data_IF_581000701930
#
_entry.id   IF_581000701930
#
_cell.length_a   1.000
_cell.length_b   1.000
_cell.length_c   1.000
_cell.angle_alpha   90.00
_cell.angle_beta   90.00
_cell.angle_gamma   90.00
#
_symmetry.space_group_name_H-M   'P 1'
#
loop_
_entity.id
_entity.type
_entity.pdbx_description
1 polymer ?
#
# COMPACT_ATOMS: atom_id res chain seq x y z
N UNK A 1 47.35 -7.98 20.78
CA UNK A 1 45.87 -7.70 20.89
C UNK A 1 45.78 -7.81 18.94
N UNK A 2 44.89 -8.21 18.65
CA UNK A 2 44.55 -8.22 17.18
C UNK A 2 43.59 -7.89 16.68
N UNK A 3 43.83 -6.67 16.24
CA UNK A 3 42.52 -5.27 15.92
C UNK A 3 41.07 -6.13 15.32
N UNK A 4 40.05 -6.43 16.23
CA UNK A 4 38.92 -6.80 15.86
C UNK A 4 37.97 -5.12 15.15
N UNK A 5 38.90 -4.69 14.31
CA UNK A 5 37.91 -3.52 13.49
C UNK A 5 36.69 -5.01 12.64
N UNK A 6 35.02 -4.20 13.17
CA UNK A 6 34.27 -4.83 12.11
C UNK A 6 34.78 -5.06 10.68
N UNK A 7 34.82 -5.63 10.12
CA UNK A 7 34.93 -5.81 8.90
C UNK A 7 33.60 -5.17 8.39
N UNK A 8 33.78 -3.87 7.14
CA UNK A 8 32.37 -2.80 7.23
C UNK A 8 31.49 -4.18 6.31
N UNK A 9 30.26 -4.65 6.15
CA UNK A 9 29.38 -5.77 5.99
C UNK A 9 29.27 -5.17 4.45
N UNK A 10 30.10 -5.24 3.69
CA UNK A 10 30.11 -5.41 2.28
C UNK A 10 28.48 -5.15 1.72
N UNK A 11 28.25 -4.43 1.23
CA UNK A 11 26.82 -4.34 0.69
C UNK A 11 26.38 -5.43 0.02
N UNK A 12 25.98 -6.54 0.47
CA UNK A 12 25.26 -7.53 -0.13
C UNK A 12 23.81 -7.22 -0.56
N UNK A 13 23.78 -7.15 -1.64
CA UNK A 13 22.26 -6.53 -2.28
C UNK A 13 22.31 -7.90 -2.40
N UNK A 14 21.08 -8.10 -1.43
CA UNK A 14 20.35 -9.51 -1.86
C UNK A 14 19.09 -9.40 -1.42
N UNK A 15 17.94 -10.07 -1.87
CA UNK A 15 16.45 -10.05 -1.91
C UNK A 15 16.29 -9.85 -0.58
N UNK A 16 16.78 -10.61 0.52
CA UNK A 16 16.17 -10.92 1.80
C UNK A 16 16.49 -9.15 2.52
N UNK A 17 17.54 -8.80 2.51
CA UNK A 17 17.93 -7.18 3.05
C UNK A 17 16.92 -6.51 2.25
N UNK A 18 17.16 -6.65 0.88
CA UNK A 18 15.63 -5.82 0.01
C UNK A 18 14.43 -5.79 0.55
N UNK A 19 13.91 -7.07 0.63
CA UNK A 19 12.35 -7.20 1.62
C UNK A 19 12.17 -6.33 2.77
N UNK A 20 13.16 -6.50 4.04
CA UNK A 20 13.33 -6.15 5.21
C UNK A 20 13.40 -4.58 5.21
N UNK A 21 13.96 -4.09 4.18
CA UNK A 21 14.19 -2.79 4.15
C UNK A 21 12.59 -1.99 3.89
N UNK A 22 12.15 -2.29 3.03
CA UNK A 22 11.25 -1.80 2.19
C UNK A 22 9.58 -2.46 3.29
N UNK A 23 9.68 -3.46 3.63
CA UNK A 23 8.65 -4.29 4.61
C UNK A 23 8.84 -3.20 5.77
N UNK A 24 9.72 -2.54 6.56
CA UNK A 24 10.18 -1.75 7.37
C UNK A 24 9.23 -0.21 7.10
N UNK A 25 9.89 0.03 5.96
CA UNK A 25 9.57 0.94 5.08
C UNK A 25 7.89 1.66 5.14
N UNK A 26 7.52 0.56 4.56
CA UNK A 26 6.01 0.37 4.53
C UNK A 26 5.15 0.59 5.86
N UNK A 27 5.72 -0.62 7.10
CA UNK A 27 5.03 -0.49 8.09
C UNK A 27 4.94 0.92 8.68
N UNK A 28 6.43 1.61 8.29
CA UNK A 28 6.51 2.99 9.38
C UNK A 28 5.41 3.79 8.64
N UNK A 29 5.19 3.89 7.14
CA UNK A 29 4.23 4.36 6.41
C UNK A 29 2.90 4.35 7.35
N UNK A 30 2.03 2.92 7.25
CA UNK A 30 1.04 2.22 7.39
C UNK A 30 0.82 2.80 9.41
N UNK A 31 1.83 3.21 10.20
CA UNK A 31 1.47 3.41 11.49
C UNK A 31 1.11 5.29 11.33
N UNK A 32 2.45 5.55 10.60
CA UNK A 32 2.06 7.11 10.69
C UNK A 32 0.41 7.79 9.83
N UNK A 33 0.33 7.21 8.87
CA UNK A 33 -1.24 6.74 8.41
C UNK A 33 -2.55 6.59 9.63
N UNK A 34 -2.11 5.61 10.13
CA UNK A 34 -3.08 5.40 11.34
C UNK A 34 -3.08 5.95 12.21
N UNK A 35 -1.80 6.72 12.80
CA UNK A 35 -1.72 7.55 13.81
C UNK A 35 -2.19 9.00 13.73
N UNK A 36 -2.39 9.29 12.41
CA UNK A 36 -2.64 10.53 11.67
C UNK A 36 -4.38 10.31 11.25
N UNK A 37 -4.75 9.74 10.89
CA UNK A 37 -6.18 8.85 10.70
C UNK A 37 -6.72 9.00 12.26
N UNK A 38 -6.25 8.43 13.30
CA UNK A 38 -6.55 8.81 14.78
C UNK A 38 -7.13 9.70 15.07
N UNK A 39 -5.71 10.88 15.08
CA UNK A 39 -5.61 12.49 15.55
C UNK A 39 -6.72 13.39 14.90
N UNK A 40 -7.03 12.98 13.35
CA UNK A 40 -7.94 13.42 12.97
C UNK A 40 -9.15 13.57 13.22
N UNK A 41 -9.43 12.32 13.32
CA UNK A 41 -10.71 11.59 13.87
C UNK A 41 -11.27 12.39 15.83
N UNK A 42 -10.07 12.53 16.35
CA UNK A 42 -9.87 12.97 17.94
C UNK A 42 -9.72 14.59 18.19
N UNK A 43 -9.80 14.76 16.79
CA UNK A 43 -9.19 16.02 17.15
C UNK A 43 -10.82 17.19 17.47
N UNK A 44 -10.12 17.70 18.99
CA UNK A 44 -10.88 18.93 19.88
C UNK A 44 -10.69 19.94 19.33
N UNK A 45 -11.52 20.80 18.67
CA UNK A 45 -11.69 21.78 18.14
C UNK A 45 -11.66 23.09 19.08
N UNK A 46 -11.81 22.78 20.41
CA UNK A 46 -11.31 23.93 21.43
C UNK A 46 -9.61 23.75 22.34
N UNK A 47 -8.95 22.90 22.12
CA UNK A 47 -7.92 22.71 21.95
C UNK A 47 -7.29 23.42 20.66
N UNK A 48 -7.46 23.18 19.69
CA UNK A 48 -7.32 23.92 18.25
C UNK A 48 -7.15 25.99 18.47
N UNK A 49 -8.39 25.82 18.69
CA UNK A 49 -8.74 27.51 19.52
C UNK A 49 -7.54 27.99 20.16
N UNK A 50 -7.34 27.14 20.96
CA UNK A 50 -6.54 27.39 22.57
C UNK A 50 -4.77 28.03 22.16
N UNK A 51 -4.50 27.07 21.23
CA UNK A 51 -3.10 26.59 20.45
C UNK A 51 -2.90 27.61 19.56
N UNK A 52 -3.76 27.98 18.52
CA UNK A 52 -4.12 29.15 17.53
C UNK A 52 -4.16 30.29 18.17
N UNK A 53 -4.58 30.60 19.02
CA UNK A 53 -4.44 32.05 20.23
C UNK A 53 -3.41 32.20 20.84
N UNK A 54 -2.40 30.92 21.54
CA UNK A 54 -1.41 31.48 21.84
C UNK A 54 -0.25 31.57 21.06
N UNK A 55 -0.04 31.60 19.93
CA UNK A 55 0.75 32.19 18.43
C UNK A 55 0.30 33.51 17.86
N UNK A 56 0.63 34.74 19.35
CA UNK A 56 0.38 36.05 18.86
C UNK A 56 1.06 36.98 17.92
N UNK A 57 1.95 35.92 16.84
CA UNK A 57 2.77 36.94 16.01
C UNK A 57 2.37 35.95 14.41
N UNK A 58 1.24 35.24 14.94
CA UNK A 58 0.55 35.04 12.78
C UNK A 58 0.92 36.04 11.93
N UNK A 59 1.27 36.10 10.88
CA UNK A 59 1.47 37.16 9.93
C UNK A 59 0.28 37.77 9.35
N UNK A 60 -0.52 37.13 9.20
CA UNK A 60 -2.28 37.03 8.82
C UNK A 60 -3.06 36.36 9.26
N UNK A 61 -3.43 37.30 10.71
CA UNK A 61 -4.77 36.81 11.41
C UNK A 61 -5.85 36.39 10.45
N UNK A 62 -6.38 37.40 9.52
CA UNK A 62 -7.39 37.28 8.47
C UNK A 62 -7.52 36.32 7.64
N UNK A 63 -6.99 35.63 7.60
CA UNK A 63 -6.29 34.18 6.79
C UNK A 63 -6.46 32.84 7.86
N UNK A 64 -6.92 33.67 8.93
CA UNK A 64 -7.00 32.47 9.83
C UNK A 64 -8.60 31.16 9.81
N UNK A 65 -7.84 29.86 9.73
CA UNK A 65 -9.13 29.08 9.17
C UNK A 65 -9.76 28.33 10.41
N UNK A 66 -10.91 28.18 10.73
CA UNK A 66 -12.10 27.51 11.17
C UNK A 66 -10.90 25.73 11.56
N UNK A 67 -11.44 25.08 12.80
CA UNK A 67 -11.07 24.12 13.22
C UNK A 67 -11.82 23.17 11.86
N UNK A 68 -12.87 23.12 11.27
CA UNK A 68 -13.20 22.10 10.28
C UNK A 68 -12.44 22.44 9.30
N UNK A 69 -12.01 23.63 8.40
CA UNK A 69 -11.54 24.11 7.54
C UNK A 69 -9.84 23.73 7.50
N UNK A 70 -9.41 23.51 9.09
CA UNK A 70 -8.03 23.17 9.00
C UNK A 70 -8.09 21.22 9.41
N UNK A 71 -9.29 20.73 9.92
CA UNK A 71 -9.42 19.60 9.10
C UNK A 71 -9.65 19.01 7.81
N UNK A 72 -10.34 19.70 6.98
CA UNK A 72 -10.54 19.28 5.80
C UNK A 72 -8.80 19.20 5.12
N UNK A 73 -8.52 20.69 5.22
CA UNK A 73 -6.67 20.63 5.09
C UNK A 73 -5.67 19.89 5.09
N UNK A 74 -5.70 19.55 6.70
CA UNK A 74 -5.09 18.18 6.62
C UNK A 74 -5.43 17.06 6.23
N UNK A 75 -6.66 16.49 5.84
CA UNK A 75 -7.11 15.60 5.73
C UNK A 75 -6.64 15.35 3.92
N UNK A 76 -7.02 16.44 3.14
CA UNK A 76 -6.45 16.60 1.89
C UNK A 76 -4.41 16.30 1.92
N UNK A 77 -3.56 17.25 2.75
CA UNK A 77 -2.23 17.27 2.91
C UNK A 77 -2.12 15.82 2.91
N UNK A 78 -2.49 15.17 4.20
CA UNK A 78 -2.39 13.75 4.48
C UNK A 78 -2.54 12.55 3.52
N UNK A 79 -3.39 13.01 2.89
CA UNK A 79 -4.41 11.77 1.39
C UNK A 79 -2.52 12.17 0.57
N UNK A 80 -2.31 13.35 0.11
CA UNK A 80 -1.24 13.83 -0.71
C UNK A 80 0.42 13.27 -0.31
N UNK A 81 0.13 13.27 0.78
CA UNK A 81 1.69 12.47 1.93
C UNK A 81 1.39 11.41 1.32
N UNK A 82 0.69 10.90 2.10
CA UNK A 82 0.63 9.15 1.93
C UNK A 82 0.90 8.96 0.81
N UNK A 83 0.00 9.02 -0.47
CA UNK A 83 -0.18 8.62 -2.29
C UNK A 83 1.45 9.00 -2.70
N UNK A 84 2.15 10.01 -2.02
CA UNK A 84 3.78 10.20 -2.67
C UNK A 84 4.36 9.48 -1.99
N UNK A 85 4.51 8.89 -0.89
CA UNK A 85 5.16 8.23 0.36
C UNK A 85 5.22 6.79 -0.45
N UNK A 86 3.76 6.50 -0.61
CA UNK A 86 4.16 5.21 -0.78
C UNK A 86 4.52 5.19 -2.49
N UNK A 87 4.29 6.04 -3.62
CA UNK A 87 5.21 5.75 -4.55
C UNK A 87 5.93 5.84 -4.77
N UNK A 88 6.84 6.26 -3.68
CA UNK A 88 8.29 6.63 -3.31
C UNK A 88 8.83 5.64 -3.16
N UNK A 89 8.18 4.80 -2.07
CA UNK A 89 8.45 3.09 -1.66
C UNK A 89 8.39 2.57 -2.80
N UNK A 90 7.48 2.95 -3.52
CA UNK A 90 6.91 1.65 -4.85
C UNK A 90 8.31 1.67 -5.97
N UNK A 91 8.31 2.87 -6.08
CA UNK A 91 9.43 3.31 -7.14
C UNK A 91 11.23 2.99 -6.50
N UNK A 92 11.36 2.89 -5.38
CA UNK A 92 12.49 2.66 -5.12
C UNK A 92 12.81 0.94 -4.69
N UNK A 93 11.82 0.42 -4.31
CA UNK A 93 11.80 -1.11 -4.74
C UNK A 93 11.98 -1.52 -5.61
N UNK A 94 11.42 -0.59 -6.46
CA UNK A 94 11.28 -1.22 -8.02
C UNK A 94 12.84 -0.90 -8.61
N UNK A 95 13.42 -0.09 -8.42
CA UNK A 95 15.26 0.03 -8.48
C UNK A 95 16.11 -1.03 -7.85
N UNK A 96 15.96 -1.26 -6.29
CA UNK A 96 16.81 -2.09 -6.39
C UNK A 96 16.55 -3.80 -6.59
N UNK A 97 15.30 -3.97 -6.82
CA UNK A 97 15.00 -5.01 -7.70
C UNK A 97 15.56 -5.12 -8.95
N UNK A 98 15.55 -4.23 -9.89
CA UNK A 98 16.09 -4.11 -11.27
C UNK A 98 17.92 -4.09 -11.02
N UNK A 99 18.54 -3.43 -9.76
CA UNK A 99 19.74 -3.62 -9.79
C UNK A 99 20.09 -4.84 -9.10
N UNK A 100 19.42 -5.83 -8.63
CA UNK A 100 19.71 -7.47 -8.29
C UNK A 100 19.74 -7.99 -9.33
N UNK A 101 18.55 -7.85 -9.91
CA UNK A 101 18.33 -8.62 -11.57
C UNK A 101 19.79 -8.33 -12.27
N UNK A 102 20.07 -7.10 -12.41
CA UNK A 102 21.06 -6.80 -13.59
C UNK A 102 22.64 -7.57 -12.68
N UNK A 103 22.77 -7.70 -11.16
CA UNK A 103 23.62 -8.40 -11.29
C UNK A 103 23.70 -9.79 -11.20
N UNK A 104 22.50 -10.36 -10.86
CA UNK A 104 22.60 -11.73 -11.93
C UNK A 104 22.47 -12.09 -12.75
N UNK A 105 22.02 -11.27 -13.87
CA UNK A 105 22.21 -11.71 -15.21
C UNK A 105 23.39 -11.08 -15.93
N UNK A 106 24.53 -10.29 -15.03
CA UNK A 106 25.56 -9.81 -15.56
C UNK A 106 26.45 -10.84 -14.72
N UNK A 107 26.71 -11.12 -13.89
CA UNK A 107 27.51 -11.38 -12.96
C UNK A 107 27.71 -13.15 -12.55
N UNK A 108 26.32 -13.32 -12.86
CA UNK A 108 25.90 -14.62 -12.58
C UNK A 108 26.36 -15.26 -11.05
N UNK A 109 27.19 -16.42 -11.30
CA UNK A 109 27.66 -17.01 -10.05
C UNK A 109 29.02 -16.75 -10.33
N UNK A 110 29.98 -15.33 -10.71
CA UNK A 110 31.02 -15.50 -11.15
C UNK A 110 31.49 -14.27 -9.54
N UNK A 111 32.10 -14.78 -8.80
CA UNK A 111 32.13 -13.98 -7.16
C UNK A 111 33.31 -13.16 -7.30
N UNK A 112 34.37 -12.99 -8.46
CA UNK A 112 35.58 -12.50 -8.16
C UNK A 112 34.80 -10.78 -8.70
N UNK A 113 35.70 -9.95 -8.12
CA UNK A 113 35.76 -8.35 -8.44
C UNK A 113 36.24 -8.35 -10.10
N UNK A 114 35.02 -7.65 -10.83
CA UNK A 114 35.39 -7.21 -12.39
C UNK A 114 35.01 -5.75 -12.99
N UNK A 115 35.82 -4.92 -12.99
CA UNK A 115 35.49 -3.56 -13.31
C UNK A 115 34.35 -3.50 -14.67
N UNK A 116 35.05 -4.47 -15.42
CA UNK A 116 34.43 -4.09 -16.78
C UNK A 116 32.45 -4.38 -16.52
N UNK A 117 32.25 -5.45 -15.89
CA UNK A 117 31.26 -6.08 -15.68
C UNK A 117 30.12 -5.02 -15.02
N UNK A 118 31.20 -4.20 -13.50
CA UNK A 118 30.56 -3.27 -12.46
C UNK A 118 30.08 -1.82 -13.18
N UNK A 119 30.99 -2.07 -14.62
CA UNK A 119 30.56 -0.84 -15.41
C UNK A 119 29.11 -0.88 -16.12
N UNK A 120 29.13 -2.22 -16.65
CA UNK A 120 27.89 -2.64 -17.71
C UNK A 120 26.78 -2.82 -16.22
N UNK A 121 26.65 -3.51 -15.04
CA UNK A 121 26.13 -2.84 -14.30
C UNK A 121 25.64 -1.83 -13.40
N UNK A 122 26.70 -0.87 -13.79
CA UNK A 122 26.57 0.35 -13.30
C UNK A 122 25.70 1.33 -14.25
N UNK A 123 26.25 1.64 -15.99
CA UNK A 123 25.32 1.91 -17.03
C UNK A 123 23.89 1.18 -17.15
N UNK A 124 23.86 -0.04 -17.13
CA UNK A 124 22.29 -0.30 -17.12
C UNK A 124 21.19 -0.02 -15.90
N UNK A 125 21.88 0.34 -14.51
CA UNK A 125 21.02 0.51 -13.37
C UNK A 125 20.51 2.51 -14.28
N UNK A 126 21.45 2.85 -14.18
CA UNK A 126 21.56 4.28 -14.50
C UNK A 126 20.78 4.90 -15.62
N UNK A 127 20.48 3.92 -16.23
CA UNK A 127 19.58 3.91 -17.75
C UNK A 127 18.53 3.09 -17.43
N UNK A 128 18.26 2.71 -16.48
CA UNK A 128 16.80 2.15 -15.60
C UNK A 128 16.40 3.25 -14.97
N UNK A 129 16.93 3.82 -13.92
CA UNK A 129 16.68 5.15 -13.07
C UNK A 129 16.02 6.24 -13.84
N UNK A 130 16.50 6.48 -14.89
CA UNK A 130 15.96 7.29 -15.82
C UNK A 130 14.41 7.39 -16.74
N UNK A 131 13.91 6.04 -16.76
CA UNK A 131 12.89 5.58 -17.55
C UNK A 131 12.05 6.05 -16.87
N UNK A 132 10.25 6.37 -17.79
CA UNK A 132 9.34 6.46 -17.08
C UNK A 132 9.15 5.24 -16.06
N UNK A 133 7.40 5.56 -15.48
CA UNK A 133 7.24 4.16 -15.16
C UNK A 133 7.04 3.09 -15.25
N UNK A 134 5.92 3.47 -16.59
CA UNK A 134 5.73 2.35 -17.30
C UNK A 134 7.13 1.54 -18.71
N UNK A 135 8.30 2.75 -18.36
CA UNK A 135 8.83 1.79 -19.50
C UNK A 135 9.62 1.35 -18.13
N UNK A 136 9.32 1.37 -17.20
CA UNK A 136 10.30 0.34 -15.77
C UNK A 136 9.66 -1.21 -15.52
N UNK A 137 8.00 -0.90 -15.97
CA UNK A 137 7.34 -2.03 -15.60
C UNK A 137 7.74 -3.48 -16.73
N UNK A 138 7.76 -1.97 -18.07
CA UNK A 138 8.05 -2.85 -19.61
C UNK A 138 9.45 -3.47 -19.56
N UNK A 139 10.14 -2.99 -19.14
CA UNK A 139 12.29 -3.13 -18.85
C UNK A 139 12.12 -4.62 -18.01
N UNK A 140 11.37 -4.49 -16.79
CA UNK A 140 11.40 -5.85 -15.98
C UNK A 140 11.11 -7.07 -16.75
N UNK A 141 10.06 -7.04 -17.86
CA UNK A 141 9.03 -8.00 -18.40
C UNK A 141 10.34 -8.49 -19.73
N UNK A 142 10.42 -7.57 -20.38
CA UNK A 142 11.33 -7.75 -21.34
C UNK A 142 12.95 -8.50 -20.71
N UNK A 143 13.47 -7.75 -19.94
CA UNK A 143 14.66 -8.12 -19.82
C UNK A 143 15.04 -9.01 -18.86
N UNK A 144 13.79 -9.44 -18.04
CA UNK A 144 13.82 -10.59 -17.08
C UNK A 144 12.66 -11.24 -17.09
N UNK A 145 11.49 -11.25 -17.54
CA UNK A 145 10.41 -11.89 -17.39
C UNK A 145 9.31 -11.77 -16.68
N UNK A 146 9.74 -10.59 -15.25
CA UNK A 146 9.34 -10.33 -14.74
C UNK A 146 7.53 -9.29 -14.88
N UNK A 147 6.68 -10.26 -14.70
CA UNK A 147 5.34 -9.35 -14.31
C UNK A 147 4.84 -9.17 -13.05
N UNK A 148 4.61 -7.60 -12.94
CA UNK A 148 3.91 -7.34 -12.01
C UNK A 148 1.74 -7.22 -11.99
N UNK A 149 1.68 -8.35 -10.98
CA UNK A 149 0.30 -8.30 -11.32
C UNK A 149 -0.75 -6.89 -11.14
N UNK A 150 0.02 -5.66 -9.89
CA UNK A 150 -0.43 -4.59 -9.71
C UNK A 150 0.39 -3.48 -10.20
N UNK A 151 0.70 -3.91 -11.17
CA UNK A 151 1.19 -2.38 -12.24
C UNK A 151 0.26 -1.42 -12.61
N UNK A 152 -1.16 -1.49 -12.59
CA UNK A 152 -1.96 -1.04 -12.67
C UNK A 152 -2.61 -0.07 -11.53
N UNK A 153 -2.51 -0.57 -10.57
CA UNK A 153 -2.70 -0.19 -8.82
C UNK A 153 -1.42 0.63 -8.73
N UNK A 154 -0.07 0.59 -8.98
CA UNK A 154 0.77 1.41 -8.94
C UNK A 154 0.88 2.67 -9.93
N UNK A 155 0.02 2.91 -11.35
CA UNK A 155 0.01 3.74 -11.87
C UNK A 155 -1.57 4.87 -11.08
N UNK A 156 -2.44 3.94 -10.81
CA UNK A 156 -3.43 4.63 -9.75
C UNK A 156 -2.98 5.50 -8.86
N UNK A 157 -1.89 5.02 -8.68
CA UNK A 157 -1.32 6.10 -6.81
C UNK A 157 -0.33 7.22 -8.13
N UNK A 158 0.32 6.99 -9.32
CA UNK A 158 1.08 8.32 -9.62
C UNK A 158 0.19 9.28 -10.50
N UNK A 159 -1.68 8.44 -11.41
CA UNK A 159 -2.52 9.30 -11.80
C UNK A 159 -2.99 9.96 -10.41
N UNK A 160 -3.14 9.51 -9.25
CA UNK A 160 -4.09 10.53 -8.16
C UNK A 160 -3.17 11.31 -7.49
N UNK A 161 -2.01 11.30 -7.37
CA UNK A 161 -0.38 11.87 -7.36
C UNK A 161 -0.90 13.51 -7.92
N UNK A 162 -0.51 13.19 -9.31
CA UNK A 162 -0.46 14.37 -10.43
C UNK A 162 -1.95 15.05 -10.12
N UNK A 163 -3.29 14.40 -10.04
CA UNK A 163 -4.17 14.93 -10.03
C UNK A 163 -4.08 15.96 -8.73
N UNK A 164 -3.38 15.20 -7.16
CA UNK A 164 -3.45 16.24 -5.67
C UNK A 164 -2.30 16.98 -5.99
N UNK A 165 -1.31 16.85 -6.82
CA UNK A 165 -0.57 17.99 -7.12
C UNK A 165 -0.95 19.22 -7.32
N UNK A 166 -2.25 19.15 -8.09
CA UNK A 166 -2.41 20.75 -8.58
C UNK A 166 -3.28 21.43 -7.56
N UNK A 167 -3.61 22.43 -7.40
CA UNK A 167 -4.69 23.39 -6.54
C UNK A 167 -6.03 23.41 -6.46
N UNK A 168 -6.59 22.58 -5.36
CA UNK A 168 -7.73 22.39 -5.56
C UNK A 168 -7.71 20.56 -5.43
N UNK A 169 -6.91 19.25 -6.48
CA UNK A 169 -7.04 18.03 -6.35
C UNK A 169 -8.05 17.93 -7.04
N UNK A 170 -8.56 18.79 -8.33
CA UNK A 170 -9.55 18.64 -9.30
C UNK A 170 -9.29 18.21 -10.24
N UNK A 171 -10.44 17.25 -10.56
CA UNK A 171 -9.60 15.87 -12.00
C UNK A 171 -10.52 17.06 -12.93
N UNK A 172 -9.65 16.85 -14.30
CA UNK A 172 -9.16 17.73 -15.72
C UNK A 172 -9.85 16.61 -16.60
N UNK A 173 -9.53 17.22 -17.81
CA UNK A 173 -9.84 16.32 -19.42
C UNK A 173 -8.23 15.89 -19.47
N UNK A 174 -7.36 16.24 -18.80
CA UNK A 174 -6.22 15.70 -19.01
C UNK A 174 -5.72 14.39 -18.18
N UNK A 175 -6.72 14.05 -17.35
CA UNK A 175 -6.80 13.13 -16.21
C UNK A 175 -7.76 11.84 -16.75
N UNK A 176 -8.05 11.96 -17.67
CA UNK A 176 -8.93 11.04 -18.23
C UNK A 176 -8.81 10.20 -18.82
N UNK A 177 -9.03 9.13 -19.02
CA UNK A 177 -8.43 7.62 -19.74
C UNK A 177 -9.86 7.84 -21.29
N UNK A 178 -9.34 7.43 -22.51
CA UNK A 178 -10.32 7.39 -23.76
C UNK A 178 -12.24 7.55 -22.80
N UNK A 179 -12.05 6.42 -22.12
CA UNK A 179 -13.84 6.25 -21.51
C UNK A 179 -14.21 7.78 -21.21
N UNK A 180 -13.57 8.90 -21.04
CA UNK A 180 -14.07 10.32 -20.14
C UNK A 180 -14.09 9.95 -18.52
N UNK A 181 -13.46 9.04 -17.68
CA UNK A 181 -13.02 9.35 -16.68
C UNK A 181 -11.64 8.76 -16.28
N UNK A 182 -11.40 9.52 -14.67
CA UNK A 182 -10.84 8.80 -14.12
C UNK A 182 -10.49 7.61 -13.07
N UNK A 183 -10.01 6.25 -13.44
CA UNK A 183 -10.45 5.28 -12.45
C UNK A 183 -9.40 4.74 -11.88
N UNK A 184 -8.86 4.60 -10.40
CA UNK A 184 -8.14 4.04 -9.91
C UNK A 184 -8.31 2.92 -9.09
N UNK A 185 -6.91 2.16 -9.40
CA UNK A 185 -8.10 0.46 -9.16
C UNK A 185 -6.75 0.43 -7.76
N UNK A 186 -6.89 0.00 -6.60
CA UNK A 186 -6.43 -0.73 -5.37
C UNK A 186 -6.95 -1.79 -4.38
N UNK A 187 -6.32 -2.64 -3.40
CA UNK A 187 -6.61 -3.34 -2.83
C UNK A 187 -7.39 -2.62 -1.41
N UNK A 188 -8.90 -3.22 -1.30
CA UNK A 188 -9.64 -2.86 -0.03
C UNK A 188 -9.83 -4.23 0.94
N UNK A 189 -10.48 -4.04 1.92
CA UNK A 189 -10.22 -4.79 3.10
C UNK A 189 -12.34 -4.82 2.78
N UNK A 190 -13.26 -6.13 2.36
CA UNK A 190 -14.77 -5.59 2.49
C UNK A 190 -14.55 -7.38 3.35
N UNK A 191 -15.98 -7.09 3.95
CA UNK A 191 -16.75 -7.49 4.71
C UNK A 191 -17.74 -8.28 4.12
N UNK A 192 -17.68 -9.52 4.36
CA UNK A 192 -18.81 -10.42 3.60
C UNK A 192 -19.98 -11.40 4.94
N UNK A 193 -20.71 -11.21 4.90
CA UNK A 193 -21.87 -11.98 5.81
C UNK A 193 -21.40 -13.13 5.72
N UNK A 194 -21.47 -14.35 6.39
CA UNK A 194 -21.20 -15.73 5.85
C UNK A 194 -22.70 -16.13 6.35
N UNK A 195 -23.39 -17.12 5.64
CA UNK A 195 -24.54 -17.68 6.05
C UNK A 195 -23.82 -18.97 6.77
N UNK A 196 -24.57 -19.28 7.58
CA UNK A 196 -24.47 -20.20 8.37
C UNK A 196 -24.23 -21.78 7.40
N UNK A 197 -24.56 -21.76 6.39
CA UNK A 197 -24.34 -22.98 5.60
C UNK A 197 -22.69 -23.64 5.30
N UNK A 198 -21.79 -22.88 5.20
CA UNK A 198 -20.24 -23.03 4.90
C UNK A 198 -19.24 -23.22 6.18
N UNK A 199 -20.29 -22.91 7.56
CA UNK A 199 -19.27 -23.41 8.48
C UNK A 199 -19.30 -25.18 8.40
N UNK A 200 -17.84 -25.98 8.83
CA UNK A 200 -18.05 -27.21 9.40
C UNK A 200 -18.80 -27.39 10.64
N UNK A 201 -19.98 -27.98 10.70
CA UNK A 201 -20.52 -27.98 11.58
C UNK A 201 -20.37 -29.26 12.75
N UNK A 202 -19.26 -28.96 14.06
CA UNK A 202 -19.39 -30.08 15.12
C UNK A 202 -20.89 -29.90 15.27
N UNK A 203 -21.92 -31.16 14.84
CA UNK A 203 -23.34 -31.68 15.04
C UNK A 203 -23.40 -31.80 16.81
N UNK A 204 -23.37 -30.79 17.70
CA UNK A 204 -23.84 -31.19 18.86
C UNK A 204 -25.05 -30.74 19.18
N UNK A 205 -26.28 -31.17 18.67
CA UNK A 205 -27.39 -30.65 18.59
C UNK A 205 -27.79 -30.71 20.22
N UNK A 206 -29.01 -29.56 20.26
CA UNK A 206 -29.26 -29.33 22.12
C UNK A 206 -29.91 -30.28 22.28
N UNK A 207 -30.04 -31.28 23.61
CA UNK A 207 -30.65 -32.13 24.27
C UNK A 207 -32.01 -32.17 24.50
N UNK A 208 -33.02 -32.60 23.59
CA UNK A 208 -34.17 -32.65 23.90
C UNK A 208 -35.21 -32.26 25.52
N UNK A 209 -35.66 -31.83 25.69
CA UNK A 209 -36.62 -31.40 27.25
C UNK A 209 -37.09 -33.26 27.25
N UNK A 210 -36.99 -33.59 29.06
CA UNK A 210 -37.58 -34.64 28.88
C UNK A 210 -38.95 -34.36 29.00
N UNK A 211 -39.68 -35.78 29.03
CA UNK A 211 -40.74 -36.53 29.03
C UNK A 211 -42.25 -34.89 29.51
N UNK A 212 -43.00 -34.34 28.98
CA UNK A 212 -44.04 -33.76 30.03
C UNK A 212 -43.95 -32.27 29.75
N UNK A 213 -42.79 -31.42 29.13
CA UNK A 213 -42.58 -30.44 29.63
C UNK A 213 -43.10 -29.81 27.90
N UNK A 214 -44.05 -29.23 28.31
CA UNK A 214 -44.38 -28.44 27.04
C UNK A 214 -43.98 -26.80 26.86
N UNK A 215 -42.82 -26.43 26.04
CA UNK A 215 -42.88 -24.62 26.33
C UNK A 215 -43.77 -24.01 25.34
N UNK A 216 -44.28 -23.20 25.82
CA UNK A 216 -44.65 -22.11 24.63
C UNK A 216 -43.98 -21.01 24.27
N UNK A 217 -43.98 -20.84 23.07
CA UNK A 217 -42.67 -19.94 22.48
C UNK A 217 -42.85 -18.60 22.36
N UNK A 218 -42.25 -18.01 23.58
CA UNK A 218 -42.03 -16.49 23.38
C UNK A 218 -42.24 -15.70 22.20
N UNK A 219 -43.06 -14.73 22.43
CA UNK A 219 -42.83 -13.53 20.84
C UNK A 219 -41.63 -13.05 20.97
N UNK A 220 -40.82 -13.40 19.42
CA UNK A 220 -39.77 -12.95 19.40
C UNK A 220 -38.09 -13.94 19.80
N UNK A 221 -38.73 -15.10 19.89
CA UNK A 221 -37.90 -16.35 20.58
C UNK A 221 -37.11 -16.27 19.29
N UNK A 222 -37.45 -16.49 17.91
CA UNK A 222 -37.39 -16.53 16.82
C UNK A 222 -36.22 -15.45 16.12
N UNK A 223 -36.08 -14.24 16.81
CA UNK A 223 -35.37 -13.36 16.39
C UNK A 223 -33.69 -13.13 17.18
N UNK A 224 -34.02 -13.75 18.47
CA UNK A 224 -33.63 -14.17 19.88
C UNK A 224 -32.22 -15.54 19.42
N UNK A 225 -32.88 -16.41 18.75
CA UNK A 225 -31.94 -17.55 17.67
C UNK A 225 -31.58 -17.80 17.11
N UNK A 226 -31.78 -16.13 16.27
CA UNK A 226 -30.50 -15.80 14.82
C UNK A 226 -29.05 -16.09 15.58
N UNK A 227 -27.93 -17.06 15.47
CA UNK A 227 -27.03 -16.82 15.57
C UNK A 227 -25.98 -15.73 15.08
N UNK A 228 -25.18 -15.25 15.71
CA UNK A 228 -24.55 -13.90 15.02
C UNK A 228 -23.91 -14.46 13.75
N UNK A 229 -23.68 -13.43 13.08
CA UNK A 229 -23.70 -13.84 11.34
C UNK A 229 -21.79 -13.44 11.99
N UNK A 230 -21.24 -14.68 11.13
CA UNK A 230 -20.12 -14.61 11.18
C UNK A 230 -19.52 -13.33 10.28
N UNK A 231 -19.05 -12.26 10.72
CA UNK A 231 -18.39 -11.12 9.68
C UNK A 231 -17.20 -11.76 8.98
N UNK A 232 -16.81 -12.51 7.55
CA UNK A 232 -15.26 -12.21 7.07
C UNK A 232 -14.90 -11.46 6.30
N UNK A 233 -13.78 -10.71 6.63
CA UNK A 233 -12.79 -10.05 5.82
C UNK A 233 -11.80 -10.61 5.03
N UNK A 234 -12.61 -9.91 3.70
CA UNK A 234 -11.37 -10.48 2.54
C UNK A 234 -10.36 -9.29 1.74
N UNK A 235 -9.88 -9.60 1.62
CA UNK A 235 -8.93 -8.30 0.84
C UNK A 235 -9.45 -8.46 -1.31
N UNK A 236 -9.73 -7.59 -1.35
CA UNK A 236 -10.36 -7.32 -2.80
C UNK A 236 -9.88 -6.01 -3.63
N UNK A 237 -9.61 -6.80 -5.27
CA UNK A 237 -9.55 -5.37 -6.06
C UNK A 237 -10.78 -4.34 -5.87
N UNK A 238 -10.37 -3.25 -5.87
CA UNK A 238 -12.19 -2.28 -5.72
C UNK A 238 -11.18 -1.04 -6.50
N UNK A 239 -11.96 -0.04 -7.39
CA UNK A 239 -11.66 0.52 -8.69
C UNK A 239 -12.71 1.53 -7.75
N UNK A 240 -12.21 3.03 -7.70
CA UNK A 240 -13.08 4.33 -8.27
C UNK A 240 -13.18 4.87 -9.34
N UNK A 241 -13.80 5.72 -9.37
CA UNK A 241 -14.11 6.04 -10.79
C UNK A 241 -14.31 7.60 -10.67
N UNK A 242 -13.81 8.98 -11.41
CA UNK A 242 -14.39 10.25 -10.97
C UNK A 242 -14.81 10.85 -12.55
N UNK A 243 -15.32 11.59 -12.42
CA UNK A 243 -15.56 12.47 -13.57
C UNK A 243 -14.77 14.03 -13.52
N UNK A 244 -14.51 14.57 -14.85
CA UNK A 244 -14.40 15.53 -15.00
C UNK A 244 -15.02 16.61 -13.85
N UNK A 245 -13.96 17.76 -12.99
CA UNK A 245 -14.67 18.52 -12.06
C UNK A 245 -14.81 18.46 -10.64
N UNK A 246 -14.58 16.84 -10.24
CA UNK A 246 -14.94 16.00 -9.22
C UNK A 246 -13.41 16.38 -8.14
N UNK A 247 -13.90 16.43 -7.15
CA UNK A 247 -12.63 16.10 -6.32
C UNK A 247 -12.59 15.37 -5.93
N UNK A 248 -11.17 14.87 -6.16
CA UNK A 248 -10.51 13.41 -6.18
C UNK A 248 -10.11 13.81 -4.54
N UNK A 249 -10.93 12.86 -3.44
CA UNK A 249 -11.15 12.74 -2.00
C UNK A 249 -11.29 10.99 -1.92
N UNK A 250 -10.25 10.71 -1.57
CA UNK A 250 -10.46 9.13 -1.00
C UNK A 250 -10.57 9.15 0.26
N UNK A 251 -11.73 8.51 0.76
CA UNK A 251 -12.40 7.88 2.44
C UNK A 251 -10.87 7.23 3.42
N UNK A 252 -10.66 7.08 4.33
CA UNK A 252 -10.19 6.77 4.94
C UNK A 252 -9.13 5.45 4.94
N UNK A 253 -10.15 4.36 5.26
CA UNK A 253 -10.38 2.92 4.31
C UNK A 253 -9.61 2.42 2.86
N UNK A 254 -10.08 3.75 2.33
CA UNK A 254 -9.49 3.40 0.75
C UNK A 254 -8.13 4.15 0.75
N UNK A 255 -7.29 4.91 1.65
CA UNK A 255 -5.96 5.09 1.81
C UNK A 255 -5.27 4.07 2.43
N UNK A 256 -5.77 3.53 3.75
CA UNK A 256 -5.64 2.48 3.83
C UNK A 256 -5.46 0.97 3.12
N UNK A 257 -6.25 0.91 1.98
CA UNK A 257 -5.88 -0.17 1.25
C UNK A 257 -4.90 0.35 0.13
N UNK A 258 -5.00 1.47 -0.33
CA UNK A 258 -3.61 2.06 -0.90
C UNK A 258 -2.14 1.27 -0.24
N UNK A 259 -2.12 1.38 0.92
CA UNK A 259 -1.05 0.67 1.57
C UNK A 259 -0.71 -0.70 1.72
N UNK A 260 -2.01 -1.32 1.93
CA UNK A 260 -2.21 -2.91 1.08
C UNK A 260 -1.76 -3.23 -0.69
N UNK A 261 -2.34 -2.18 -1.06
CA UNK A 261 -2.23 -2.41 -2.52
C UNK A 261 -0.36 -2.30 -2.66
N UNK A 262 0.54 -1.46 -1.88
CA UNK A 262 1.96 -1.68 -2.24
C UNK A 262 2.46 -2.67 -1.61
N UNK A 263 1.97 -3.27 -0.40
CA UNK A 263 2.72 -4.61 -0.02
C UNK A 263 2.25 -5.62 -0.78
N UNK A 264 1.12 -5.74 -0.58
CA UNK A 264 0.71 -6.91 -2.38
C UNK A 264 1.66 -6.71 -3.72
N UNK A 265 2.07 -5.52 -3.59
CA UNK A 265 3.02 -5.45 -4.81
C UNK A 265 4.48 -5.72 -4.63
N UNK A 266 4.78 -5.43 -3.34
CA UNK A 266 6.18 -5.98 -3.24
C UNK A 266 5.90 -7.80 -2.56
N UNK A 267 5.61 -7.88 -2.07
CA UNK A 267 5.29 -9.37 -2.12
C UNK A 267 5.39 -10.56 -3.68
N UNK A 268 4.03 -9.96 -4.41
CA UNK A 268 4.03 -10.18 -6.06
C UNK A 268 5.81 -9.96 -6.37
N UNK A 269 6.34 -8.64 -6.65
CA UNK A 269 7.56 -8.20 -7.20
C UNK A 269 8.92 -9.50 -6.26
N UNK A 270 8.69 -9.95 -5.03
CA UNK A 270 9.61 -10.58 -4.87
C UNK A 270 9.74 -11.81 -4.89
N UNK A 271 8.77 -12.41 -4.76
CA UNK A 271 8.33 -13.68 -5.44
C UNK A 271 8.83 -13.51 -7.00
N UNK A 272 8.73 -13.11 -7.82
CA UNK A 272 9.17 -13.01 -9.25
C UNK A 272 10.64 -12.50 -9.28
N UNK A 273 11.31 -11.82 -8.82
CA UNK A 273 13.02 -11.58 -8.16
C UNK A 273 13.27 -13.21 -7.54
N UNK A 274 13.13 -13.55 -6.59
CA UNK A 274 13.44 -14.83 -5.94
C UNK A 274 13.47 -16.19 -7.18
N UNK A 275 12.18 -15.97 -8.12
CA UNK A 275 11.66 -17.20 -9.02
C UNK A 275 13.04 -16.57 -10.05
N UNK A 276 13.24 -15.62 -10.66
CA UNK A 276 14.70 -15.27 -11.55
C UNK A 276 15.77 -15.56 -11.18
N UNK A 277 15.91 -15.19 -10.05
CA UNK A 277 17.50 -15.48 -9.54
C UNK A 277 17.50 -17.12 -9.34
N UNK A 278 17.08 -17.58 -8.66
CA UNK A 278 16.67 -19.27 -8.51
C UNK A 278 16.99 -20.26 -10.22
N UNK A 279 16.14 -19.47 -11.47
CA UNK A 279 16.54 -19.76 -12.71
C UNK A 279 17.43 -19.53 -13.38
N UNK A 280 18.41 -18.44 -12.59
CA UNK A 280 19.73 -18.50 -13.05
C UNK A 280 20.82 -18.53 -12.46
N UNK A 281 20.89 -18.78 -11.70
CA UNK A 281 21.52 -19.21 -10.40
C UNK A 281 21.72 -20.48 -9.93
N UNK A 282 20.65 -21.02 -10.10
CA UNK A 282 20.24 -22.81 -9.20
C UNK A 282 19.63 -22.96 -8.03
N UNK A 283 19.27 -23.62 -7.17
CA UNK A 283 18.78 -23.36 -6.23
C UNK A 283 19.92 -24.05 -5.10
N UNK A 284 20.11 -22.55 -4.26
CA UNK A 284 21.00 -22.99 -3.23
C UNK A 284 22.34 -23.24 -3.87
N UNK A 285 23.83 -22.46 -3.75
CA UNK A 285 24.63 -22.48 -2.88
C UNK A 285 24.61 -22.14 -1.54
#
# INVERSE_FOLDING_TARGET
MPDDAPESEENIISLQSISRTFMAALQRQHDMLAFSLAGLRTSDPRAYDYYSAVSRVMPSPQNHLTADQVNAYARNLMMRTTINDLLGIAAECLHRCHLLCVLIKVRGQNRAPDPDLDRQIGEAHQAFLQLSLQDKFEELEKSFGIMCDLEDSIFSLAAALRVLARVGGMVTNDDLAPDGKLTLEFMAMKDYEVDDQDAEVDDEAPAAPPPGVIRHPLPGEADLLKKPTKTLSKLTETTRTFQPGEMLELSEEELLGLNITVAKFFDGLFRSVDHYGRSRIGEGS
#
